data_IF_669951266865
#
_entry.id   IF_669951266865
#
_cell.length_a   1.000
_cell.length_b   1.000
_cell.length_c   1.000
_cell.angle_alpha   90.00
_cell.angle_beta   90.00
_cell.angle_gamma   90.00
#
_symmetry.space_group_name_H-M   'P 1'
#
loop_
_entity.id
_entity.type
_entity.pdbx_description
1 polymer ?
#
# COMPACT_ATOMS: atom_id res chain seq x y z
N UNK A 1 24.54 -3.84 -11.54
CA UNK A 1 24.58 -3.67 -12.89
C UNK A 1 23.73 -2.21 -13.58
N UNK A 2 24.83 -1.45 -13.50
CA UNK A 2 24.53 -0.23 -14.21
C UNK A 2 24.55 -0.09 -15.66
N UNK A 3 23.34 0.35 -16.21
CA UNK A 3 23.32 0.73 -17.70
C UNK A 3 22.76 1.90 -17.96
N UNK A 4 23.54 3.03 -18.41
CA UNK A 4 23.53 4.19 -18.49
C UNK A 4 23.20 4.15 -20.10
N UNK A 5 21.98 5.09 -20.31
CA UNK A 5 21.34 5.12 -21.83
C UNK A 5 21.07 6.32 -21.70
N UNK A 6 21.41 7.19 -23.14
CA UNK A 6 20.98 8.80 -23.83
C UNK A 6 19.54 8.14 -23.72
N UNK A 7 18.53 9.15 -23.21
CA UNK A 7 17.51 9.90 -23.88
C UNK A 7 16.97 11.61 -23.94
N UNK A 8 16.86 11.72 -24.60
CA UNK A 8 16.02 13.00 -24.49
C UNK A 8 14.54 13.43 -23.64
N UNK A 9 14.92 14.48 -22.86
CA UNK A 9 13.86 14.52 -22.13
C UNK A 9 13.52 15.90 -21.90
N UNK A 10 11.93 16.57 -22.09
CA UNK A 10 11.79 17.64 -22.17
C UNK A 10 11.68 18.34 -20.50
N UNK A 11 11.89 19.65 -20.44
CA UNK A 11 11.93 20.43 -19.07
C UNK A 11 10.96 20.52 -18.45
N UNK A 12 11.37 21.36 -17.57
CA UNK A 12 10.04 21.05 -15.92
C UNK A 12 9.10 22.14 -16.09
N UNK A 13 9.62 23.30 -16.90
CA UNK A 13 8.81 25.36 -17.40
C UNK A 13 8.12 24.51 -18.30
N UNK A 14 6.67 25.12 -17.78
CA UNK A 14 5.33 24.72 -18.87
C UNK A 14 5.93 25.88 -19.93
N UNK A 15 5.61 25.36 -21.48
CA UNK A 15 5.64 26.63 -22.81
C UNK A 15 4.74 25.66 -23.96
N UNK A 16 4.35 26.71 -24.78
CA UNK A 16 3.31 26.26 -25.81
C UNK A 16 3.35 25.17 -26.63
N UNK A 17 4.69 24.81 -26.49
CA UNK A 17 5.21 23.49 -27.16
C UNK A 17 4.69 22.19 -26.58
N UNK A 18 4.25 22.05 -25.49
CA UNK A 18 3.74 20.81 -24.95
C UNK A 18 2.05 20.69 -25.51
N UNK A 19 2.23 18.89 -25.90
CA UNK A 19 0.79 19.04 -26.57
C UNK A 19 -0.69 18.59 -25.46
N UNK A 20 0.17 17.88 -23.98
CA UNK A 20 -0.81 18.24 -23.32
C UNK A 20 0.21 18.17 -21.73
N UNK A 21 -0.96 18.48 -20.87
CA UNK A 21 -0.84 18.45 -19.00
C UNK A 21 -1.31 17.39 -18.44
N UNK A 22 -0.46 17.23 -17.43
CA UNK A 22 -1.21 16.21 -16.41
C UNK A 22 -1.69 16.99 -15.31
N UNK A 23 -3.35 17.54 -14.91
CA UNK A 23 -3.14 18.10 -13.56
C UNK A 23 -3.60 17.09 -12.27
N UNK A 24 -4.11 17.79 -11.10
CA UNK A 24 -4.45 16.70 -9.81
C UNK A 24 -5.31 18.07 -9.11
N UNK A 25 -6.84 17.53 -9.20
CA UNK A 25 -7.28 18.13 -8.01
C UNK A 25 -7.14 18.09 -6.72
N UNK A 26 -6.92 19.66 -6.49
CA UNK A 26 -6.89 19.90 -4.65
C UNK A 26 -7.87 20.24 -4.05
N UNK A 27 -8.83 20.66 -4.38
CA UNK A 27 -9.89 21.08 -4.08
C UNK A 27 -11.07 21.40 -4.70
N UNK A 28 -12.34 20.58 -4.06
CA UNK A 28 -13.81 20.56 -5.11
C UNK A 28 -14.18 22.08 -5.34
N UNK A 29 -14.61 22.32 -6.23
CA UNK A 29 -15.26 24.00 -6.80
C UNK A 29 -17.45 23.96 -6.58
N UNK A 30 -17.61 24.54 -7.00
CA UNK A 30 -19.14 25.05 -6.38
C UNK A 30 -19.79 23.97 -7.92
N UNK A 31 -19.02 24.12 -8.82
CA UNK A 31 -19.41 23.16 -10.10
C UNK A 31 -18.78 21.55 -9.88
N UNK A 32 -19.25 20.51 -10.36
CA UNK A 32 -19.15 19.07 -10.15
C UNK A 32 -18.86 18.86 -11.46
N UNK A 33 -17.97 17.97 -11.63
CA UNK A 33 -16.86 18.02 -13.00
C UNK A 33 -17.40 16.11 -13.49
N UNK A 34 -18.25 15.98 -14.10
CA UNK A 34 -18.69 14.83 -14.71
C UNK A 34 -17.87 13.64 -14.29
N UNK A 35 -17.77 12.44 -13.76
CA UNK A 35 -16.53 11.20 -14.43
C UNK A 35 -15.64 11.59 -13.17
N UNK A 36 -15.28 12.67 -12.49
CA UNK A 36 -14.23 12.49 -11.83
C UNK A 36 -14.41 12.97 -10.62
N UNK A 37 -15.80 14.18 -10.39
CA UNK A 37 -16.06 14.20 -8.29
C UNK A 37 -17.53 13.66 -8.37
N UNK A 38 -17.86 12.85 -9.44
CA UNK A 38 -19.22 11.95 -8.88
C UNK A 38 -19.13 10.42 -8.47
N UNK A 39 -17.67 10.04 -9.00
CA UNK A 39 -17.44 8.64 -8.64
C UNK A 39 -16.28 8.34 -7.79
N UNK A 40 -16.35 7.42 -6.85
CA UNK A 40 -15.90 7.13 -6.31
C UNK A 40 -14.97 5.80 -6.01
N UNK A 41 -14.19 5.64 -6.64
CA UNK A 41 -13.02 4.22 -7.20
C UNK A 41 -13.33 3.90 -5.84
N UNK A 42 -12.75 2.75 -5.19
CA UNK A 42 -12.85 1.99 -4.28
C UNK A 42 -11.12 1.40 -4.03
N UNK A 43 -10.51 1.23 -3.05
CA UNK A 43 -9.28 0.93 -3.21
C UNK A 43 -8.96 -0.63 -3.01
N UNK A 44 -8.22 -0.71 -4.14
CA UNK A 44 -8.80 -2.46 -4.60
C UNK A 44 -7.58 -3.27 -3.46
N UNK A 45 -6.37 -2.50 -2.76
CA UNK A 45 -5.91 -3.22 -1.92
C UNK A 45 -5.31 -2.82 -1.17
N UNK A 46 -5.67 -3.67 0.36
CA UNK A 46 -5.46 -3.33 1.63
C UNK A 46 -4.34 -3.07 2.06
N UNK A 47 -3.73 -2.45 3.20
CA UNK A 47 -2.36 -3.06 3.92
C UNK A 47 -1.93 -4.44 4.18
N UNK A 48 -0.58 -4.58 4.18
CA UNK A 48 -0.29 -6.11 4.10
C UNK A 48 0.35 -6.17 5.43
N UNK A 49 1.40 -5.05 5.51
CA UNK A 49 2.05 -5.24 7.38
C UNK A 49 1.35 -4.75 8.66
N UNK A 50 1.60 -5.63 9.28
CA UNK A 50 0.90 -5.59 10.91
C UNK A 50 0.70 -4.47 11.22
N UNK A 51 2.05 -3.22 11.43
CA UNK A 51 1.99 -1.84 11.51
C UNK A 51 0.93 -0.90 10.75
N UNK A 52 0.65 -1.60 9.66
CA UNK A 52 -0.07 -0.59 8.74
C UNK A 52 -1.64 -1.05 8.92
N UNK A 53 -1.95 -2.39 9.21
CA UNK A 53 -3.29 -2.56 9.37
C UNK A 53 -3.49 -2.16 10.76
N UNK A 54 -2.81 -2.07 11.88
CA UNK A 54 -2.96 -1.13 12.83
C UNK A 54 -3.49 0.04 13.11
N UNK A 55 -3.00 0.18 12.31
CA UNK A 55 -2.77 2.15 11.71
C UNK A 55 -4.31 2.57 11.21
N UNK A 56 -5.20 1.33 10.00
CA UNK A 56 -5.51 1.58 9.31
C UNK A 56 -7.04 1.72 10.25
N UNK A 57 -7.33 0.75 11.27
CA UNK A 57 -8.14 0.45 12.02
C UNK A 57 -8.50 1.03 13.03
N UNK A 58 -6.85 1.68 13.50
CA UNK A 58 -6.97 2.26 14.81
C UNK A 58 -6.74 1.12 16.07
N UNK A 59 -6.47 0.37 15.83
CA UNK A 59 -6.42 -1.41 16.36
C UNK A 59 -5.12 -0.74 17.25
N UNK A 60 -5.48 -1.16 18.94
CA UNK A 60 -4.15 -1.29 19.37
C UNK A 60 -3.23 -2.39 19.61
N UNK A 61 -1.84 -2.44 20.42
CA UNK A 61 -1.35 -3.63 20.23
C UNK A 61 -1.76 -4.79 20.48
N UNK A 62 -2.20 -4.54 21.16
CA UNK A 62 -2.86 -6.24 21.68
C UNK A 62 -3.58 -6.74 21.19
N UNK A 63 -4.78 -5.76 20.14
CA UNK A 63 -5.42 -6.68 18.93
C UNK A 63 -4.71 -7.63 17.81
N UNK A 64 -5.72 -8.84 17.64
CA UNK A 64 -5.35 -9.62 16.74
C UNK A 64 -5.77 -8.73 15.02
N UNK A 65 -4.67 -8.73 14.69
CA UNK A 65 -4.71 -7.66 13.25
C UNK A 65 -5.03 -9.15 12.24
N UNK A 66 -4.85 -10.53 12.02
CA UNK A 66 -4.90 -11.41 11.11
C UNK A 66 -7.26 -11.07 10.83
N UNK A 67 -7.64 -10.63 12.11
CA UNK A 67 -8.93 -10.77 11.90
C UNK A 67 -9.61 -9.39 10.64
N UNK A 68 -8.57 -8.32 10.42
CA UNK A 68 -9.12 -7.42 10.08
C UNK A 68 -8.58 -7.17 8.50
N UNK A 69 -7.69 -8.16 8.39
CA UNK A 69 -7.11 -8.19 6.81
C UNK A 69 -8.37 -8.43 5.41
N UNK A 70 -8.08 -7.01 4.88
CA UNK A 70 -9.13 -7.65 3.88
C UNK A 70 -9.01 -8.57 2.45
N UNK A 71 -10.00 -9.16 2.53
CA UNK A 71 -10.39 -10.24 1.48
C UNK A 71 -11.08 -9.82 0.53
N UNK A 72 -10.69 -9.99 -0.68
CA UNK A 72 -10.84 -9.97 -2.11
C UNK A 72 -11.58 -11.26 -2.43
N UNK A 73 -13.10 -10.91 -2.88
CA UNK A 73 -14.03 -12.69 -3.21
C UNK A 73 -13.67 -12.57 -4.25
N UNK A 74 -13.25 -13.89 -5.11
CA UNK A 74 -12.85 -13.64 -6.43
C UNK A 74 -14.23 -14.23 -6.94
N UNK A 75 -14.21 -15.44 -6.24
CA UNK A 75 -15.93 -16.20 -7.05
C UNK A 75 -16.70 -16.45 -6.01
N UNK A 76 -18.26 -17.15 -6.25
CA UNK A 76 -19.02 -17.12 -4.47
C UNK A 76 -18.51 -18.32 -3.19
N UNK A 77 -17.68 -19.04 -3.75
CA UNK A 77 -16.90 -19.72 -2.49
C UNK A 77 -15.20 -19.56 -2.16
N UNK A 78 -14.38 -18.66 -3.19
CA UNK A 78 -13.15 -18.52 -2.30
C UNK A 78 -12.95 -17.18 -2.12
N UNK A 79 -12.25 -16.67 -0.98
CA UNK A 79 -11.60 -15.68 -0.97
C UNK A 79 -10.18 -15.63 -1.13
N UNK A 80 -9.63 -14.23 -0.85
CA UNK A 80 -7.85 -14.25 -0.99
C UNK A 80 -7.58 -13.02 -0.33
N UNK A 81 -6.38 -13.31 0.75
CA UNK A 81 -5.92 -12.51 1.54
C UNK A 81 -4.51 -12.50 1.29
N UNK A 82 -3.94 -10.75 1.30
CA UNK A 82 -2.41 -10.66 1.38
C UNK A 82 -1.72 -12.03 2.68
N UNK A 83 -0.72 -12.69 2.73
CA UNK A 83 -0.25 -12.98 3.85
C UNK A 83 0.43 -11.50 4.54
N UNK A 84 0.23 -11.64 5.83
CA UNK A 84 0.62 -10.16 6.96
C UNK A 84 1.99 -10.56 7.01
N UNK A 85 2.44 -9.60 6.63
CA UNK A 85 4.06 -9.35 6.86
C UNK A 85 4.78 -8.75 8.33
N UNK A 86 5.40 -8.95 8.86
CA UNK A 86 5.90 -8.88 10.52
C UNK A 86 5.50 -9.39 11.49
N UNK A 87 4.19 -9.58 11.62
CA UNK A 87 3.04 -10.53 12.28
C UNK A 87 4.37 -11.46 12.90
N UNK A 88 4.33 -11.11 14.37
CA UNK A 88 5.11 -12.05 15.54
C UNK A 88 4.04 -13.03 15.67
N UNK A 89 5.09 -14.35 15.20
CA UNK A 89 4.31 -15.88 15.52
C UNK A 89 5.62 -16.74 16.50
N UNK A 90 4.88 -17.51 16.74
CA UNK A 90 5.99 -18.35 17.85
C UNK A 90 7.55 -18.57 16.72
N UNK A 91 6.95 -19.22 16.05
CA UNK A 91 8.37 -19.46 14.89
C UNK A 91 9.73 -18.12 14.95
N UNK A 92 8.83 -17.29 15.02
CA UNK A 92 9.77 -15.85 14.87
C UNK A 92 10.46 -15.83 16.47
N UNK A 93 9.86 -16.10 17.50
CA UNK A 93 10.42 -16.20 18.67
C UNK A 93 11.31 -16.80 19.08
N UNK A 94 11.02 -18.54 18.31
CA UNK A 94 12.03 -19.37 18.37
C UNK A 94 13.01 -19.61 18.07
N UNK A 95 13.08 -18.33 16.42
CA UNK A 95 14.30 -18.11 15.98
C UNK A 95 15.34 -17.50 16.73
N UNK A 96 14.27 -16.06 17.52
CA UNK A 96 15.08 -15.76 18.14
C UNK A 96 16.21 -15.96 19.60
N UNK A 97 15.25 -16.73 19.78
CA UNK A 97 16.12 -17.85 20.84
C UNK A 97 17.26 -18.65 20.90
N UNK A 98 16.97 -19.29 19.54
CA UNK A 98 18.12 -19.84 19.00
C UNK A 98 19.23 -19.33 19.05
N UNK A 99 19.38 -17.77 18.04
CA UNK A 99 20.61 -16.97 17.72
C UNK A 99 21.03 -16.19 18.76
N UNK A 100 20.13 -16.03 19.92
CA UNK A 100 20.86 -15.86 21.57
C UNK A 100 20.84 -16.61 21.78
N UNK A 101 20.67 -17.76 21.97
CA UNK A 101 21.62 -18.78 22.58
C UNK A 101 23.11 -19.01 21.74
N UNK A 102 22.93 -19.30 20.94
CA UNK A 102 23.95 -19.02 19.89
C UNK A 102 25.32 -17.84 20.12
N UNK A 103 24.90 -16.88 20.43
CA UNK A 103 25.79 -16.13 20.36
C UNK A 103 26.25 -15.83 21.79
N UNK A 104 25.81 -16.05 22.84
CA UNK A 104 25.71 -16.01 24.34
C UNK A 104 27.03 -17.13 24.82
N UNK A 105 27.50 -18.05 23.75
CA UNK A 105 28.42 -18.97 23.98
C UNK A 105 29.63 -18.29 23.47
#
# INVERSE_FOLDING_TARGET
>A
KGCRKRKSVRGCVVGPDLATLSLVISKKGEADIPGLTDDQRPRRLGPKRASNIRKLFNLEKKDDVRNFVVRRELNEKKKKAPKIQRLVTPAMLQRKRYFRSQTRQ
#
